data_IF_666763471791
#
_entry.id   IF_666763471791
#
_cell.length_a   1.000
_cell.length_b   1.000
_cell.length_c   1.000
_cell.angle_alpha   90.00
_cell.angle_beta   90.00
_cell.angle_gamma   90.00
#
_symmetry.space_group_name_H-M   'P 1'
#
loop_
_entity.id
_entity.type
_entity.pdbx_description
1 polymer ?
#
# COMPACT_ATOMS: atom_id res chain seq x y z
N UNK A 1 7.83 -11.52 6.16
CA UNK A 1 6.69 -10.55 6.10
C UNK A 1 5.96 -10.94 7.12
N UNK A 2 4.81 -12.04 7.28
CA UNK A 2 3.80 -12.65 8.32
C UNK A 2 3.85 -12.50 9.51
N UNK A 3 5.34 -13.00 9.91
CA UNK A 3 5.40 -13.01 11.40
C UNK A 3 6.53 -11.91 11.96
N UNK A 4 6.27 -10.96 11.08
CA UNK A 4 7.17 -9.67 11.57
C UNK A 4 8.68 -10.04 12.15
N UNK A 5 9.40 -11.08 12.08
CA UNK A 5 10.98 -11.06 12.39
C UNK A 5 11.73 -10.55 11.37
N UNK A 6 12.36 -9.68 12.10
CA UNK A 6 14.52 -9.50 11.48
C UNK A 6 14.78 -10.75 10.82
N UNK A 7 15.56 -9.81 9.72
CA UNK A 7 16.60 -10.68 9.08
C UNK A 7 17.26 -11.92 9.75
N UNK A 8 17.61 -11.67 10.77
CA UNK A 8 18.65 -12.32 11.71
C UNK A 8 17.51 -13.22 12.11
N UNK A 9 16.39 -12.83 12.97
CA UNK A 9 15.33 -13.71 14.09
C UNK A 9 14.98 -14.83 12.77
N UNK A 10 14.49 -14.37 11.55
CA UNK A 10 14.07 -15.26 10.41
C UNK A 10 15.13 -16.35 9.90
N UNK A 11 16.57 -16.07 10.12
CA UNK A 11 17.50 -17.15 10.22
C UNK A 11 17.90 -17.64 11.36
N UNK A 12 17.73 -17.65 12.38
CA UNK A 12 16.97 -18.12 13.46
C UNK A 12 16.56 -19.13 13.51
N UNK A 13 15.23 -19.03 13.38
CA UNK A 13 13.92 -19.51 13.33
C UNK A 13 13.88 -20.50 12.40
N UNK A 14 14.23 -20.73 11.67
CA UNK A 14 14.97 -21.22 10.37
C UNK A 14 15.88 -22.78 11.06
N UNK A 15 16.84 -22.04 11.44
CA UNK A 15 17.41 -23.01 12.21
C UNK A 15 16.84 -23.60 13.47
N UNK A 16 16.34 -23.26 14.50
CA UNK A 16 15.67 -23.65 15.60
C UNK A 16 14.68 -24.54 15.71
N UNK A 17 13.89 -24.54 14.36
CA UNK A 17 12.76 -24.95 14.24
C UNK A 17 12.90 -26.15 12.72
N UNK A 18 13.62 -25.87 12.14
CA UNK A 18 13.88 -26.50 10.53
C UNK A 18 15.06 -27.45 10.59
N UNK A 19 16.21 -26.78 11.45
CA UNK A 19 17.59 -27.30 11.18
C UNK A 19 17.83 -26.34 10.33
N UNK A 20 17.51 -25.77 9.35
CA UNK A 20 18.26 -24.95 8.00
C UNK A 20 19.07 -23.84 8.55
N UNK A 21 20.16 -24.00 8.00
CA UNK A 21 21.36 -23.44 8.57
C UNK A 21 21.75 -22.10 7.73
N UNK A 22 21.30 -20.84 7.63
CA UNK A 22 21.54 -19.78 6.76
C UNK A 22 21.75 -18.98 7.19
N UNK A 23 22.55 -17.60 6.29
CA UNK A 23 22.69 -16.39 7.03
C UNK A 23 21.44 -15.27 6.84
N UNK A 24 21.65 -14.76 7.92
CA UNK A 24 20.49 -13.07 7.49
C UNK A 24 20.91 -12.95 6.12
N UNK A 25 21.96 -12.76 5.37
CA UNK A 25 22.30 -12.01 4.63
C UNK A 25 21.33 -13.00 3.34
N UNK A 26 21.63 -14.25 3.11
CA UNK A 26 21.24 -15.00 2.57
C UNK A 26 19.33 -15.01 2.16
N UNK A 27 18.80 -14.69 3.93
CA UNK A 27 17.47 -14.73 4.34
C UNK A 27 16.98 -13.09 3.02
N UNK A 28 17.93 -12.25 3.50
CA UNK A 28 17.36 -10.67 2.60
C UNK A 28 18.00 -10.91 0.95
N UNK A 29 18.82 -11.93 0.44
CA UNK A 29 18.61 -12.05 -1.16
C UNK A 29 17.89 -12.89 -1.62
N UNK A 30 16.64 -13.74 -0.36
CA UNK A 30 15.91 -14.55 -0.74
C UNK A 30 14.55 -13.38 -0.51
N UNK A 31 14.17 -12.60 0.27
CA UNK A 31 13.40 -11.98 0.10
C UNK A 31 13.16 -10.53 -0.94
N UNK A 32 14.81 -10.31 -1.74
CA UNK A 32 14.97 -9.41 -2.35
C UNK A 32 14.36 -10.53 -4.10
N UNK A 33 14.83 -11.54 -4.72
CA UNK A 33 14.56 -12.54 -5.10
C UNK A 33 13.00 -12.53 -5.42
N UNK A 34 12.11 -12.80 -4.20
CA UNK A 34 10.96 -12.91 -4.09
C UNK A 34 9.79 -11.63 -4.99
N UNK A 35 10.70 -10.36 -3.96
CA UNK A 35 10.15 -8.86 -4.77
C UNK A 35 10.50 -8.74 -6.10
N UNK A 36 11.65 -9.08 -6.23
CA UNK A 36 12.04 -8.56 -8.22
C UNK A 36 10.91 -9.59 -8.92
N UNK A 37 10.59 -11.07 -8.82
CA UNK A 37 9.58 -11.89 -9.31
C UNK A 37 8.30 -11.60 -9.03
N UNK A 38 7.88 -10.85 -7.86
CA UNK A 38 6.04 -10.50 -7.39
C UNK A 38 5.72 -9.45 -7.71
N UNK A 39 7.24 -8.27 -7.42
CA UNK A 39 6.60 -7.11 -7.79
C UNK A 39 5.77 -6.86 -9.40
N UNK A 40 6.46 -7.15 -10.56
CA UNK A 40 6.00 -6.91 -11.62
C UNK A 40 3.90 -7.76 -11.56
N UNK A 41 4.02 -8.95 -11.28
CA UNK A 41 2.73 -9.23 -10.98
C UNK A 41 1.79 -8.23 -9.89
N UNK A 42 2.32 -7.72 -8.94
CA UNK A 42 1.17 -7.24 -8.08
C UNK A 42 1.33 -5.83 -8.36
N UNK A 43 1.94 -5.21 -9.51
CA UNK A 43 2.05 -3.55 -10.12
C UNK A 43 0.88 -4.02 -11.10
N UNK A 44 0.77 -4.58 -12.08
CA UNK A 44 -0.09 -4.75 -13.19
C UNK A 44 -1.08 -6.28 -13.04
N UNK A 45 -1.25 -6.31 -11.77
CA UNK A 45 -2.74 -7.65 -11.25
C UNK A 45 -3.70 -6.22 -11.38
N UNK A 46 -5.12 -6.86 -12.26
CA UNK A 46 -6.16 -6.28 -12.23
C UNK A 46 -7.44 -6.37 -11.20
N UNK A 47 -7.08 -5.67 -10.41
CA UNK A 47 -7.89 -5.38 -8.75
C UNK A 47 -8.92 -4.83 -9.40
N UNK A 48 -10.36 -5.91 -8.70
CA UNK A 48 -11.48 -4.84 -8.54
C UNK A 48 -11.29 -3.58 -7.87
N UNK A 49 -12.52 -2.70 -8.51
CA UNK A 49 -12.04 -1.55 -8.33
C UNK A 49 -13.48 -0.84 -8.02
N UNK A 50 -13.90 -0.12 -7.04
CA UNK A 50 -15.46 0.34 -6.47
C UNK A 50 -15.10 1.81 -6.40
N UNK A 51 -16.44 2.35 -6.29
CA UNK A 51 -16.44 3.47 -6.63
C UNK A 51 -15.92 4.90 -5.32
N UNK A 52 -15.24 4.08 -4.89
CA UNK A 52 -15.19 4.64 -2.98
C UNK A 52 -13.39 4.30 -2.75
N UNK A 53 -11.95 5.28 -3.05
CA UNK A 53 -10.99 5.36 -3.08
C UNK A 53 -10.57 5.60 -1.79
N UNK A 54 -9.44 5.14 -0.91
CA UNK A 54 -8.68 6.34 0.30
C UNK A 54 -7.56 6.42 0.28
N UNK A 55 -6.98 7.50 0.08
CA UNK A 55 -5.44 7.53 0.31
C UNK A 55 -4.84 7.95 1.67
N UNK A 56 -3.40 7.72 2.10
CA UNK A 56 -2.63 8.12 2.57
C UNK A 56 -0.91 7.86 2.62
N UNK A 57 -0.39 8.94 3.66
CA UNK A 57 1.10 8.44 3.36
C UNK A 57 1.70 8.13 4.68
N UNK A 58 2.52 7.35 4.72
CA UNK A 58 3.27 7.19 5.64
C UNK A 58 4.94 7.19 5.71
N UNK A 59 5.74 7.90 6.85
CA UNK A 59 7.26 7.80 6.66
C UNK A 59 7.55 7.23 6.88
N UNK A 60 9.06 6.58 6.26
CA UNK A 60 9.80 5.36 6.72
C UNK A 60 11.37 6.21 7.12
N UNK A 61 12.02 5.68 7.05
CA UNK A 61 13.83 5.96 7.23
C UNK A 61 14.62 5.27 5.93
N UNK A 62 15.35 6.28 5.13
CA UNK A 62 16.52 5.37 4.15
C UNK A 62 17.50 5.96 4.55
N UNK A 63 18.43 5.45 5.30
CA UNK A 63 19.87 5.60 5.81
C UNK A 63 19.06 6.88 6.57
N UNK A 64 18.54 6.84 7.33
CA UNK A 64 18.55 7.39 8.34
C UNK A 64 17.66 8.80 8.11
N UNK A 65 17.21 8.63 6.86
CA UNK A 65 16.67 10.42 6.26
C UNK A 65 15.06 9.58 6.11
N UNK A 66 14.14 11.06 6.50
CA UNK A 66 12.58 10.40 6.48
C UNK A 66 12.27 10.49 4.55
N UNK A 67 11.76 9.27 4.80
CA UNK A 67 11.11 9.13 3.19
C UNK A 67 9.68 8.96 3.32
N UNK A 68 9.12 8.63 2.17
CA UNK A 68 7.49 9.09 2.12
C UNK A 68 7.20 7.05 1.39
N UNK A 69 5.94 6.27 2.05
CA UNK A 69 5.12 5.54 1.02
C UNK A 69 3.77 6.06 0.93
N UNK A 70 3.47 6.35 -0.02
CA UNK A 70 2.06 6.86 -0.10
C UNK A 70 1.37 5.24 -0.89
N UNK A 71 0.11 5.14 0.10
CA UNK A 71 -0.73 3.87 -0.30
C UNK A 71 -2.20 4.59 -0.59
N UNK A 72 -2.64 4.18 -1.51
CA UNK A 72 -4.03 4.54 -1.91
C UNK A 72 -4.90 2.68 -2.15
N UNK A 73 -5.60 2.49 -1.41
CA UNK A 73 -6.53 1.62 -1.20
C UNK A 73 -8.31 1.89 -1.64
N UNK A 74 -8.82 0.48 -2.54
CA UNK A 74 -9.98 0.77 -2.79
C UNK A 74 -10.67 0.48 -1.24
N UNK A 75 -12.00 1.24 -1.34
CA UNK A 75 -12.18 1.07 0.15
C UNK A 75 -13.75 -0.30 0.43
N UNK A 76 -14.21 -0.84 -0.83
CA UNK A 76 -14.89 -2.16 -0.45
C UNK A 76 -13.93 -2.99 -0.07
N UNK A 77 -13.28 -3.51 -1.46
CA UNK A 77 -12.28 -4.82 -1.05
C UNK A 77 -11.37 -4.45 -0.33
N UNK A 78 -10.92 -3.41 0.32
CA UNK A 78 -10.05 -3.01 1.16
C UNK A 78 -8.17 -3.54 0.05
N UNK A 79 -8.09 -3.90 -0.61
CA UNK A 79 -7.14 -4.12 -1.81
C UNK A 79 -6.27 -2.95 -1.62
N UNK A 80 -5.25 -2.88 -1.57
CA UNK A 80 -3.79 -1.68 -2.05
C UNK A 80 -3.73 -1.34 -3.76
N UNK A 81 -4.21 -0.89 -4.29
CA UNK A 81 -4.11 -0.37 -5.81
C UNK A 81 -3.07 0.28 -6.35
N UNK A 82 -2.74 1.28 -5.26
CA UNK A 82 -1.50 1.88 -5.69
C UNK A 82 -0.70 2.13 -4.70
N UNK A 83 0.63 2.17 -4.89
CA UNK A 83 1.60 2.67 -3.66
C UNK A 83 3.09 3.39 -4.82
N UNK A 84 3.69 4.26 -3.39
CA UNK A 84 4.66 4.43 -4.23
C UNK A 84 5.97 5.42 -3.32
N UNK A 85 6.93 4.64 -2.97
CA UNK A 85 7.86 4.75 -2.20
C UNK A 85 8.85 6.15 -2.91
N UNK A 86 8.75 7.03 -1.74
CA UNK A 86 9.56 8.60 -2.60
C UNK A 86 10.68 8.70 -0.98
N UNK A 87 11.64 10.02 -1.55
CA UNK A 87 12.19 10.99 -1.03
C UNK A 87 12.17 12.13 -0.44
N UNK A 88 10.56 12.41 -1.17
CA UNK A 88 9.85 13.46 -0.74
C UNK A 88 8.53 13.30 -0.48
N UNK A 89 7.40 14.47 0.07
CA UNK A 89 6.35 14.60 0.28
C UNK A 89 5.67 15.56 -1.02
N UNK A 90 6.13 15.30 -2.24
CA UNK A 90 5.82 16.46 -3.15
C UNK A 90 4.56 15.87 -4.11
N UNK A 91 4.00 16.15 -4.83
CA UNK A 91 2.94 16.09 -5.94
C UNK A 91 3.21 14.41 -6.55
N UNK A 92 4.65 15.04 -7.53
CA UNK A 92 4.82 13.73 -8.10
C UNK A 92 4.64 12.17 -7.93
N UNK A 93 5.39 12.09 -6.56
CA UNK A 93 5.25 10.43 -5.87
C UNK A 93 3.45 10.48 -5.69
N UNK A 94 2.83 11.41 -5.24
CA UNK A 94 1.28 11.21 -4.96
C UNK A 94 0.95 11.10 -6.63
N UNK A 95 1.21 11.46 -7.73
CA UNK A 95 0.59 11.31 -9.31
C UNK A 95 0.74 9.57 -9.44
N UNK A 96 1.99 9.11 -9.16
CA UNK A 96 2.62 8.19 -9.69
C UNK A 96 2.02 7.07 -8.72
N UNK A 97 1.78 6.68 -7.43
CA UNK A 97 0.40 6.49 -6.55
C UNK A 97 -0.89 6.27 -7.10
N UNK A 98 -1.41 7.47 -7.67
CA UNK A 98 -2.88 7.23 -8.40
C UNK A 98 -2.51 6.76 -9.80
N UNK A 99 -1.57 6.93 -10.61
CA UNK A 99 -1.72 6.35 -11.80
C UNK A 99 -1.49 4.99 -12.00
N UNK A 100 -0.95 4.23 -10.45
CA UNK A 100 -0.88 2.80 -10.84
C UNK A 100 -2.78 2.29 -9.85
N UNK A 101 -3.09 3.13 -9.44
CA UNK A 101 -4.66 2.95 -8.84
C UNK A 101 -5.37 2.84 -9.69
N UNK A 102 -5.47 3.73 -10.95
CA UNK A 102 -6.28 4.19 -11.77
C UNK A 102 -6.24 2.94 -12.99
N UNK A 103 -5.19 1.92 -12.84
CA UNK A 103 -4.73 1.17 -13.78
C UNK A 103 -6.01 0.80 -14.50
N UNK A 104 -5.72 0.53 -15.60
CA UNK A 104 -7.00 -0.38 -16.29
C UNK A 104 -8.55 0.17 -16.61
N UNK A 105 -8.38 1.77 -15.80
CA UNK A 105 -9.80 2.52 -15.73
C UNK A 105 -9.53 3.20 -17.37
N UNK A 106 -10.97 3.64 -17.99
CA UNK A 106 -11.18 4.21 -18.76
C UNK A 106 -11.32 5.92 -18.70
N UNK A 107 -12.46 5.45 -17.55
CA UNK A 107 -13.31 6.58 -16.65
C UNK A 107 -13.31 6.08 -15.40
N UNK A 108 -13.13 6.96 -14.36
CA UNK A 108 -14.02 7.27 -13.32
C UNK A 108 -15.37 6.35 -13.38
N UNK A 109 -15.91 5.92 -12.30
CA UNK A 109 -16.54 5.00 -12.11
C UNK A 109 -17.80 6.30 -11.84
N UNK A 110 -18.93 6.14 -11.74
CA UNK A 110 -20.47 6.81 -11.34
C UNK A 110 -20.22 6.73 -9.97
N UNK A 111 -20.14 8.02 -9.46
CA UNK A 111 -20.05 8.61 -7.77
C UNK A 111 -19.00 8.21 -7.26
N UNK A 112 -17.85 8.59 -8.03
CA UNK A 112 -16.53 8.51 -7.59
C UNK A 112 -16.05 9.22 -6.47
N UNK A 113 -15.27 8.96 -5.49
CA UNK A 113 -15.02 8.97 -4.20
C UNK A 113 -13.51 8.99 -3.99
N UNK A 114 -12.47 9.97 -3.97
CA UNK A 114 -11.08 10.11 -3.36
C UNK A 114 -11.14 10.79 -1.76
N UNK A 115 -10.82 9.48 -0.46
CA UNK A 115 -10.96 10.38 0.54
C UNK A 115 -9.53 10.31 0.87
N UNK A 116 -9.11 11.62 1.17
CA UNK A 116 -7.51 12.17 1.98
C UNK A 116 -7.67 12.81 2.94
N UNK A 117 -6.57 12.99 3.74
CA UNK A 117 -6.47 13.88 4.35
C UNK A 117 -6.49 15.48 3.88
N UNK A 118 -6.28 16.82 4.34
CA UNK A 118 -6.04 17.88 4.07
C UNK A 118 -4.69 18.19 2.92
N UNK A 119 -3.84 17.21 2.48
CA UNK A 119 -3.02 17.51 2.30
C UNK A 119 -3.09 18.08 0.91
N UNK A 120 -1.98 19.02 0.40
CA UNK A 120 -2.31 19.63 -0.95
C UNK A 120 -1.95 18.95 -1.88
N UNK A 121 -1.09 17.88 -2.02
CA UNK A 121 -0.55 17.58 -3.04
C UNK A 121 -1.51 16.28 -3.44
N UNK A 122 -2.91 16.01 -3.17
CA UNK A 122 -3.89 15.24 -3.46
C UNK A 122 -4.54 15.78 -4.36
N UNK A 123 -5.14 17.53 -4.16
CA UNK A 123 -5.80 18.30 -4.93
C UNK A 123 -5.08 18.70 -6.10
N UNK A 124 -4.13 18.87 -6.10
CA UNK A 124 -2.90 19.15 -7.05
C UNK A 124 -2.62 18.24 -8.11
N UNK A 125 -2.61 16.81 -7.68
CA UNK A 125 -2.52 15.68 -8.27
C UNK A 125 -3.85 15.47 -9.25
N UNK A 126 -5.28 15.46 -8.64
CA UNK A 126 -6.56 15.53 -9.32
C UNK A 126 -6.81 16.21 -9.95
N UNK A 127 -5.98 17.23 -10.74
CA UNK A 127 -6.07 18.46 -11.11
C UNK A 127 -5.40 18.24 -12.42
N UNK A 128 -4.05 17.37 -11.97
CA UNK A 128 -3.23 17.15 -13.41
C UNK A 128 -3.76 15.79 -14.14
N UNK A 129 -4.28 14.90 -13.69
CA UNK A 129 -5.44 14.00 -13.93
C UNK A 129 -6.33 14.28 -14.52
N UNK A 130 -7.14 15.29 -14.28
CA UNK A 130 -7.75 16.12 -15.15
C UNK A 130 -7.80 16.47 -16.01
N UNK A 131 -6.71 17.06 -16.20
CA UNK A 131 -5.57 18.26 -17.77
C UNK A 131 -5.05 16.89 -18.27
N UNK A 132 -4.31 15.44 -18.29
CA UNK A 132 -4.06 14.78 -19.11
C UNK A 132 -4.64 13.73 -19.30
N UNK A 133 -5.60 13.69 -18.70
CA UNK A 133 -6.74 12.63 -18.89
C UNK A 133 -8.14 12.42 -19.59
N UNK A 134 -8.32 13.83 -19.25
CA UNK A 134 -9.67 14.79 -19.80
C UNK A 134 -10.54 14.44 -18.88
N UNK A 135 -11.88 14.82 -18.95
CA UNK A 135 -13.17 14.81 -18.05
C UNK A 135 -13.68 13.33 -17.69
N UNK A 136 -13.27 12.85 -18.44
CA UNK A 136 -13.71 10.97 -17.48
C UNK A 136 -12.71 10.52 -16.49
N UNK A 137 -11.55 11.69 -16.01
CA UNK A 137 -10.70 11.22 -15.03
C UNK A 137 -10.67 12.71 -13.99
N UNK A 138 -11.77 13.50 -14.32
CA UNK A 138 -12.08 14.56 -13.61
C UNK A 138 -12.71 14.29 -12.30
N UNK A 139 -12.04 14.42 -10.83
CA UNK A 139 -12.49 14.53 -9.31
C UNK A 139 -12.40 15.47 -7.97
N UNK A 140 -12.82 15.26 -7.60
CA UNK A 140 -12.58 16.22 -6.09
C UNK A 140 -12.20 15.44 -5.39
N UNK A 141 -11.14 15.87 -4.12
CA UNK A 141 -11.08 15.18 -3.18
C UNK A 141 -11.48 15.54 -2.21
N UNK A 142 -12.25 14.62 -1.51
CA UNK A 142 -12.90 14.55 -0.39
C UNK A 142 -12.02 14.53 0.66
N UNK A 143 -11.98 15.87 1.45
CA UNK A 143 -10.83 15.91 2.73
C UNK A 143 -11.49 15.30 4.28
N UNK A 144 -10.87 14.59 4.61
CA UNK A 144 -11.16 14.56 6.10
C UNK A 144 -9.68 14.72 7.24
N UNK A 145 -10.43 16.11 7.65
CA UNK A 145 -9.12 16.24 8.40
C UNK A 145 -9.32 16.33 10.06
N UNK A 146 -8.56 14.85 10.51
CA UNK A 146 -8.62 14.74 11.91
C UNK A 146 -9.46 13.94 11.73
N UNK A 147 -9.42 13.25 13.41
CA UNK A 147 -10.61 12.31 13.78
C UNK A 147 -11.71 12.64 14.55
N UNK A 148 -11.72 13.76 14.87
CA UNK A 148 -12.05 14.61 15.80
C UNK A 148 -13.40 15.56 15.37
N UNK A 149 -13.43 15.72 13.72
CA UNK A 149 -14.26 17.09 13.44
C UNK A 149 -15.76 16.06 13.21
N UNK A 150 -16.40 17.08 13.62
CA UNK A 150 -18.00 16.42 13.88
C UNK A 150 -18.37 17.03 12.96
N UNK A 151 -18.06 17.95 11.61
CA UNK A 151 -18.99 18.23 10.47
C UNK A 151 -19.88 17.14 9.91
N UNK A 152 -20.66 17.22 9.41
CA UNK A 152 -21.38 16.20 8.52
C UNK A 152 -20.40 15.44 7.83
N UNK A 153 -19.80 16.13 6.72
CA UNK A 153 -18.41 15.28 5.96
C UNK A 153 -17.62 14.27 6.54
N UNK A 154 -16.95 14.97 7.77
CA UNK A 154 -16.26 13.67 8.46
C UNK A 154 -16.64 12.98 9.05
N UNK A 155 -18.05 13.13 9.27
CA UNK A 155 -19.19 11.83 10.13
C UNK A 155 -19.15 10.70 9.07
N UNK A 156 -19.47 11.07 7.92
CA UNK A 156 -19.65 10.28 6.89
C UNK A 156 -18.92 9.84 6.44
N UNK A 157 -17.27 10.31 5.99
CA UNK A 157 -16.50 9.34 5.74
C UNK A 157 -15.16 9.06 6.30
N UNK A 158 -15.23 9.89 7.28
CA UNK A 158 -14.00 8.89 8.75
C UNK A 158 -14.25 7.48 8.63
N UNK A 159 -15.08 6.47 8.50
CA UNK A 159 -14.89 5.28 8.60
C UNK A 159 -14.09 4.66 7.50
N UNK A 160 -13.96 5.70 5.92
CA UNK A 160 -12.70 5.19 4.86
C UNK A 160 -11.32 6.01 5.54
N UNK A 161 -11.29 6.62 5.98
CA UNK A 161 -10.09 7.36 6.73
C UNK A 161 -9.07 6.83 7.54
N UNK A 162 -10.04 5.93 8.61
CA UNK A 162 -10.25 5.01 9.58
C UNK A 162 -9.28 3.68 8.92
N UNK A 163 -9.80 3.37 7.71
CA UNK A 163 -9.16 1.91 7.05
C UNK A 163 -8.12 2.20 6.53
N UNK A 164 -7.42 3.65 5.84
CA UNK A 164 -6.13 3.42 5.47
C UNK A 164 -5.16 3.76 6.40
N UNK A 165 -6.04 4.70 7.48
CA UNK A 165 -5.10 4.80 8.87
C UNK A 165 -4.43 3.58 9.40
N UNK A 166 -5.68 2.03 9.42
CA UNK A 166 -5.38 0.56 9.63
C UNK A 166 -4.37 0.05 8.54
N UNK A 167 -4.51 0.32 7.85
CA UNK A 167 -3.16 -0.14 6.68
C UNK A 167 -1.89 0.43 7.17
N UNK A 168 -1.71 1.82 7.37
CA UNK A 168 -0.58 2.43 7.64
C UNK A 168 0.08 1.76 9.08
N UNK A 169 -0.59 1.78 10.02
CA UNK A 169 -0.58 0.96 11.50
C UNK A 169 -0.63 -0.37 11.29
N UNK A 170 -0.83 -1.15 10.28
CA UNK A 170 -0.47 -2.43 9.70
C UNK A 170 1.03 -2.94 8.81
N UNK A 171 1.14 -1.77 8.44
CA UNK A 171 2.65 -1.61 7.62
C UNK A 171 3.60 -0.86 8.78
N UNK A 172 3.68 -0.34 9.65
CA UNK A 172 4.41 0.23 10.48
C UNK A 172 4.70 -1.02 11.60
N UNK A 173 3.79 -2.10 12.13
CA UNK A 173 4.34 -3.09 12.69
C UNK A 173 5.32 -3.48 12.01
N UNK A 174 5.72 -4.20 10.71
CA UNK A 174 6.03 -5.13 10.03
C UNK A 174 7.31 -3.91 9.90
N UNK A 175 7.50 -2.92 9.80
CA UNK A 175 8.91 -1.74 9.27
C UNK A 175 9.13 -1.92 10.46
N UNK A 176 8.60 -1.54 12.05
CA UNK A 176 9.60 -1.15 12.82
C UNK A 176 10.83 -2.13 13.64
N UNK A 177 10.28 -3.79 12.62
CA UNK A 177 11.46 -4.86 12.94
C UNK A 177 13.07 -4.32 12.21
N UNK A 178 12.64 -3.67 11.05
CA UNK A 178 13.59 -3.13 10.18
C UNK A 178 14.40 -2.13 10.78
N UNK A 179 14.18 -1.20 11.01
CA UNK A 179 14.69 -0.09 11.94
C UNK A 179 15.12 1.14 10.29
N UNK A 180 14.09 0.74 9.50
CA UNK A 180 14.74 1.25 8.17
C UNK A 180 15.36 0.76 7.04
N UNK A 181 15.75 1.83 5.84
CA UNK A 181 16.25 0.74 5.05
C UNK A 181 17.74 1.15 4.06
N UNK A 182 18.63 0.11 3.94
CA UNK A 182 19.76 1.29 3.30
C UNK A 182 19.51 2.28 2.44
N UNK A 183 18.62 1.87 1.36
CA UNK A 183 18.65 2.67 0.02
C UNK A 183 17.13 2.23 -0.18
N UNK A 184 16.69 3.28 -1.58
CA UNK A 184 15.10 3.41 -1.71
C UNK A 184 15.13 2.03 -2.52
N UNK A 185 15.82 1.54 -3.40
CA UNK A 185 15.59 -0.51 -4.05
C UNK A 185 15.05 -0.70 -3.17
N UNK A 186 15.63 -0.82 -1.43
CA UNK A 186 15.31 -2.17 -0.81
C UNK A 186 14.27 -1.82 -0.27
N UNK A 187 13.81 -0.39 0.28
CA UNK A 187 12.27 -0.10 0.67
C UNK A 187 11.33 -0.61 -0.56
N UNK A 188 11.27 -0.01 -1.66
CA UNK A 188 10.43 -0.15 -2.80
C UNK A 188 10.27 -2.08 -2.93
N UNK A 189 11.25 -2.68 -3.22
CA UNK A 189 11.69 -4.56 -2.86
C UNK A 189 10.60 -4.88 -1.61
N UNK A 190 10.89 -3.94 -1.06
CA UNK A 190 10.12 -4.66 0.75
C UNK A 190 8.79 -4.45 0.39
N UNK A 191 8.44 -3.12 0.35
CA UNK A 191 6.99 -2.52 0.24
C UNK A 191 6.65 -3.53 -0.61
N UNK A 192 6.20 -3.76 -2.24
CA UNK A 192 6.11 -4.53 -2.76
C UNK A 192 5.96 -6.14 -2.15
N UNK A 193 6.94 -6.84 -1.66
CA UNK A 193 6.85 -7.51 -1.26
C UNK A 193 6.20 -7.87 -0.04
N UNK A 194 5.49 -6.85 1.00
CA UNK A 194 4.72 -6.52 1.80
C UNK A 194 2.93 -6.42 1.46
N UNK A 195 3.01 -5.53 -0.09
CA UNK A 195 1.83 -5.28 -0.47
C UNK A 195 1.15 -6.80 -0.92
N UNK A 196 2.41 -7.54 -1.88
CA UNK A 196 1.76 -8.73 -2.27
C UNK A 196 1.61 -9.75 -1.20
N UNK A 197 1.58 -9.68 0.38
CA UNK A 197 1.70 -10.08 1.00
C UNK A 197 0.32 -9.69 1.47
N UNK A 198 0.08 -8.53 1.60
CA UNK A 198 -1.24 -8.04 2.29
C UNK A 198 -2.67 -8.26 1.25
N UNK A 199 -2.29 -8.13 -0.41
CA UNK A 199 -3.45 -8.67 -0.98
C UNK A 199 -3.94 -9.93 -1.21
N UNK A 200 -2.98 -10.75 -1.25
CA UNK A 200 -2.86 -12.06 -2.04
C UNK A 200 -3.04 -13.20 -1.00
N UNK A 201 -2.19 -13.08 0.12
CA UNK A 201 -1.36 -14.21 1.45
C UNK A 201 -2.15 -13.81 2.59
N UNK A 202 -2.66 -12.52 3.25
CA UNK A 202 -3.03 -12.07 4.00
C UNK A 202 -4.29 -12.86 4.63
N UNK A 203 -4.81 -12.93 5.65
CA UNK A 203 -6.40 -13.84 5.97
C UNK A 203 -6.87 -12.01 6.69
N UNK A 204 -8.12 -11.67 6.01
CA UNK A 204 -8.35 -10.20 6.65
C UNK A 204 -9.80 -10.81 6.99
N UNK A 205 -10.34 -10.13 8.53
CA UNK A 205 -11.21 -10.52 8.88
C UNK A 205 -12.32 -10.03 8.27
N UNK A 206 -12.46 -8.57 7.69
CA UNK A 206 -13.72 -8.37 6.98
C UNK A 206 -14.18 -9.38 6.30
N UNK A 207 -13.22 -10.39 5.18
CA UNK A 207 -13.60 -10.50 4.15
C UNK A 207 -13.44 -12.45 4.68
N UNK A 208 -14.02 -12.68 5.77
CA UNK A 208 -14.01 -14.13 6.49
C UNK A 208 -13.15 -14.62 6.92
N UNK A 209 -12.15 -13.87 7.22
CA UNK A 209 -10.87 -14.35 7.24
C UNK A 209 -9.89 -15.44 5.83
N UNK A 210 -10.54 -14.91 4.26
CA UNK A 210 -10.52 -15.23 3.04
C UNK A 210 -8.98 -14.10 2.59
N UNK A 211 -8.27 -14.33 1.82
CA UNK A 211 -7.41 -13.09 0.91
C UNK A 211 -8.31 -12.58 0.17
N UNK A 212 -7.62 -11.13 0.15
CA UNK A 212 -8.71 -9.96 -0.87
C UNK A 212 -8.40 -10.32 -2.26
N UNK A 213 -7.66 -10.99 -2.65
CA UNK A 213 -7.48 -11.20 -4.58
C UNK A 213 -6.88 -12.84 -4.22
N UNK A 214 -8.11 -13.51 -4.30
CA UNK A 214 -7.50 -14.93 -4.35
C UNK A 214 -7.13 -15.24 -5.74
N UNK A 215 -6.23 -16.13 -6.52
CA UNK A 215 -5.16 -16.72 -7.17
C UNK A 215 -5.53 -17.79 -7.25
N UNK A 216 -6.31 -18.27 -8.83
CA UNK A 216 -6.89 -19.89 -8.84
C UNK A 216 -6.21 -20.59 -8.39
N UNK A 217 -4.60 -20.51 -9.27
CA UNK A 217 -3.78 -21.73 -9.03
C UNK A 217 -3.24 -21.71 -7.73
N UNK A 218 -3.45 -21.07 -6.67
CA UNK A 218 -3.71 -21.07 -5.24
C UNK A 218 -4.29 -21.81 -4.53
N UNK A 219 -5.58 -22.34 -4.74
CA UNK A 219 -6.88 -22.41 -3.95
C UNK A 219 -6.49 -24.27 -4.03
N UNK A 220 -5.67 -24.54 -4.77
CA UNK A 220 -5.70 -26.51 -4.66
C UNK A 220 -4.72 -26.60 -3.78
N UNK A 221 -3.65 -26.00 -3.19
CA UNK A 221 -2.67 -26.71 -2.64
C UNK A 221 -2.64 -26.76 -1.33
#
# INVERSE_FOLDING_TARGET
>A
VNLQLSLRKTAQALNDLYGIRISHQQVANYARTAALVIKPFVDHYEYPKSSVFTADETYIKVRGIKGYIWFIMDAASRSILGYQVSDNRSVGPCILAMRMAFQGLTKLPEKFRFIADGYSAYPLAALQFAQELGEGFKFDITQVIGLTNDDAVSKEFRPYKQMIERLNRTFKSTYRVSCGYDNYNGANYNVALWVAYYNFLRPHKHNHYRVLNPVGMLEGA
#
